data_IF_438992310865
#
_entry.id   IF_438992310865
#
_cell.length_a   1.000
_cell.length_b   1.000
_cell.length_c   1.000
_cell.angle_alpha   90.00
_cell.angle_beta   90.00
_cell.angle_gamma   90.00
#
_symmetry.space_group_name_H-M   'P 1'
#
loop_
_entity.id
_entity.type
_entity.pdbx_description
1 polymer ?
#
# COMPACT_ATOMS: atom_id res chain seq x y z
N UNK A 1 20.61 10.04 -13.03
CA UNK A 1 18.95 10.21 -13.73
C UNK A 1 18.91 8.63 -13.35
N UNK A 2 17.49 8.16 -12.83
CA UNK A 2 16.73 7.19 -12.65
C UNK A 2 15.59 6.86 -13.65
N UNK A 3 14.96 6.02 -14.30
CA UNK A 3 13.68 5.74 -15.18
C UNK A 3 13.39 4.76 -14.05
N UNK A 4 12.08 4.78 -13.62
CA UNK A 4 11.21 4.30 -12.37
C UNK A 4 9.55 3.94 -13.37
N UNK A 5 9.16 3.15 -14.01
CA UNK A 5 7.82 2.55 -14.14
C UNK A 5 7.10 2.17 -13.06
N UNK A 6 6.10 3.33 -13.23
CA UNK A 6 5.06 3.37 -12.03
C UNK A 6 3.86 2.12 -12.01
N UNK A 7 3.62 1.35 -13.18
CA UNK A 7 2.55 0.30 -13.57
C UNK A 7 1.23 0.71 -12.61
N UNK A 8 0.94 -0.28 -12.04
CA UNK A 8 -0.28 -0.07 -11.14
C UNK A 8 -0.31 0.72 -10.03
N UNK A 9 0.97 1.60 -9.78
CA UNK A 9 1.20 2.85 -9.02
C UNK A 9 -0.05 3.78 -9.29
N UNK A 10 -0.78 4.45 -8.48
CA UNK A 10 -1.42 6.09 -8.82
C UNK A 10 -0.93 6.74 -8.01
N UNK A 11 -0.60 7.96 -8.74
CA UNK A 11 -0.57 9.29 -8.56
C UNK A 11 -1.68 9.73 -7.94
N UNK A 12 -1.87 11.00 -6.80
CA UNK A 12 -3.02 11.97 -6.67
C UNK A 12 -3.58 12.44 -7.95
N UNK A 13 -3.08 12.63 -8.61
CA UNK A 13 -3.52 13.15 -10.16
C UNK A 13 -4.17 12.27 -10.59
N UNK A 14 -3.77 11.14 -10.90
CA UNK A 14 -4.89 9.85 -11.47
C UNK A 14 -5.75 9.60 -10.93
N UNK A 15 -6.12 10.14 -9.47
CA UNK A 15 -7.03 9.92 -8.43
C UNK A 15 -8.15 10.83 -8.94
N UNK A 16 -7.58 12.47 -9.11
CA UNK A 16 -8.57 13.19 -9.35
C UNK A 16 -9.40 12.76 -11.10
N UNK A 17 -8.79 12.31 -12.01
CA UNK A 17 -9.12 12.11 -12.87
C UNK A 17 -10.17 10.84 -12.76
N UNK A 18 -9.94 9.76 -11.98
CA UNK A 18 -11.08 8.60 -11.82
C UNK A 18 -11.97 9.03 -10.73
N UNK A 19 -12.00 10.24 -10.51
CA UNK A 19 -13.37 10.86 -9.79
C UNK A 19 -14.58 10.06 -10.13
N UNK A 20 -15.75 9.81 -9.65
CA UNK A 20 -16.69 9.23 -10.10
C UNK A 20 -16.72 8.00 -10.66
N UNK A 21 -15.50 7.16 -10.48
CA UNK A 21 -15.50 5.96 -11.24
C UNK A 21 -15.66 5.00 -10.35
N UNK A 22 -15.92 3.19 -11.10
CA UNK A 22 -15.90 2.38 -10.21
C UNK A 22 -14.75 2.14 -9.65
N UNK A 23 -13.66 2.37 -9.98
CA UNK A 23 -12.43 1.84 -9.70
C UNK A 23 -11.79 2.62 -8.10
N UNK A 24 -12.70 3.73 -7.91
CA UNK A 24 -11.98 5.17 -7.00
C UNK A 24 -13.53 3.86 -5.75
N UNK A 25 -14.48 3.94 -6.52
CA UNK A 25 -15.49 3.37 -5.07
C UNK A 25 -14.93 1.98 -4.81
N UNK A 26 -14.35 0.86 -5.40
CA UNK A 26 -13.78 -0.24 -5.06
C UNK A 26 -12.60 0.57 -3.77
N UNK A 27 -11.31 1.26 -4.68
CA UNK A 27 -10.51 1.51 -3.45
C UNK A 27 -10.69 2.00 -2.57
N UNK A 28 -12.10 2.65 -1.98
CA UNK A 28 -12.12 3.84 -0.78
C UNK A 28 -12.71 2.74 0.14
N UNK A 29 -13.17 1.31 -0.40
CA UNK A 29 -13.80 -0.07 0.17
C UNK A 29 -12.45 -1.00 0.50
N UNK A 30 -11.62 -0.26 0.24
CA UNK A 30 -10.53 -1.33 0.11
C UNK A 30 -9.43 -0.49 0.95
N UNK A 31 -9.29 -0.30 1.96
CA UNK A 31 -8.24 0.87 2.27
C UNK A 31 -7.56 0.58 3.64
N UNK A 32 -6.56 0.70 3.35
CA UNK A 32 -5.48 0.03 5.00
C UNK A 32 -4.70 1.02 5.63
N UNK A 33 -4.85 1.32 6.76
CA UNK A 33 -4.19 2.23 7.70
C UNK A 33 -3.07 1.45 8.50
N UNK A 34 -1.56 1.81 8.45
CA UNK A 34 -1.00 1.42 8.79
C UNK A 34 0.41 2.02 9.64
N UNK A 35 0.60 2.23 10.58
CA UNK A 35 1.68 2.45 11.62
C UNK A 35 2.86 1.98 11.81
N UNK A 36 3.87 2.10 11.41
CA UNK A 36 5.24 1.05 10.93
C UNK A 36 6.17 1.87 12.85
N UNK A 37 6.68 0.96 12.89
CA UNK A 37 7.72 1.08 14.26
C UNK A 37 8.74 2.00 13.84
N UNK A 38 9.38 1.45 12.85
CA UNK A 38 10.18 2.54 12.28
C UNK A 38 9.95 3.16 10.74
N UNK A 39 10.99 4.20 10.68
CA UNK A 39 10.60 4.59 9.12
C UNK A 39 10.58 3.62 7.84
N UNK A 40 9.95 3.08 6.88
CA UNK A 40 9.77 2.20 6.08
C UNK A 40 10.45 2.62 5.11
N UNK A 41 11.01 2.03 4.41
CA UNK A 41 11.72 2.32 2.76
C UNK A 41 10.49 1.70 2.40
N UNK A 42 9.48 2.50 1.79
CA UNK A 42 7.96 2.50 0.58
C UNK A 42 8.92 2.01 -0.26
N UNK A 43 9.54 2.34 -0.90
CA UNK A 43 10.30 2.34 -2.18
C UNK A 43 10.84 0.76 -2.64
N UNK A 44 11.29 0.31 -1.34
CA UNK A 44 11.56 -1.12 -0.89
C UNK A 44 10.23 -2.18 -0.65
N UNK A 45 9.16 -1.73 -0.51
CA UNK A 45 8.18 -2.52 -0.52
C UNK A 45 7.70 -3.43 -2.01
N UNK A 46 7.40 -3.98 -1.79
CA UNK A 46 7.25 -5.14 -3.24
C UNK A 46 5.77 -5.11 -3.43
N UNK A 47 5.75 -4.28 -4.33
CA UNK A 47 4.27 -4.09 -5.40
C UNK A 47 4.14 -4.85 -6.69
N UNK A 48 5.10 -5.85 -6.77
CA UNK A 48 5.27 -6.48 -8.20
C UNK A 48 3.83 -7.42 -8.46
N UNK A 49 3.70 -7.75 -7.56
CA UNK A 49 2.15 -8.69 -7.13
C UNK A 49 0.89 -8.05 -7.35
N UNK A 50 1.02 -6.95 -7.40
CA UNK A 50 -0.55 -6.14 -7.60
C UNK A 50 -1.36 -6.31 -8.75
N UNK A 51 -2.65 -6.55 -8.76
CA UNK A 51 -3.39 -7.41 -10.01
C UNK A 51 -4.05 -5.72 -10.39
N UNK A 52 -4.29 -5.37 -9.26
CA UNK A 52 -5.72 -3.58 -9.71
C UNK A 52 -4.24 -2.52 -9.29
N UNK A 53 -5.05 -1.33 -9.94
CA UNK A 53 -4.18 -0.21 -9.39
C UNK A 53 -4.26 -0.18 -8.01
N UNK A 54 -3.25 0.54 -7.25
CA UNK A 54 -3.02 1.08 -5.95
C UNK A 54 -2.84 2.40 -5.85
N UNK A 55 -2.81 2.43 -4.43
CA UNK A 55 -2.68 4.60 -4.24
C UNK A 55 -1.60 4.08 -2.60
N UNK A 56 -0.67 4.58 -2.59
CA UNK A 56 0.11 5.08 -1.28
C UNK A 56 0.12 6.31 -0.72
N UNK A 57 -0.47 7.02 0.31
CA UNK A 57 -0.65 8.12 1.23
C UNK A 57 0.41 8.49 2.15
N UNK A 58 1.22 8.68 2.03
CA UNK A 58 1.84 9.09 3.81
C UNK A 58 1.24 9.88 4.82
N UNK A 59 0.90 9.66 5.97
CA UNK A 59 -0.40 10.44 6.43
C UNK A 59 0.58 11.05 7.74
N UNK A 60 2.03 11.08 7.66
CA UNK A 60 3.12 11.59 8.50
C UNK A 60 3.69 10.55 9.94
N UNK A 61 4.51 10.62 10.27
CA UNK A 61 4.75 9.89 11.76
C UNK A 61 5.11 8.49 11.15
N UNK A 62 5.24 7.67 10.33
CA UNK A 62 5.20 6.63 10.38
C UNK A 62 3.97 5.84 9.73
N UNK A 63 3.03 6.66 9.54
CA UNK A 63 1.40 5.95 9.26
C UNK A 63 1.26 6.58 7.75
N UNK A 64 0.95 5.50 7.25
CA UNK A 64 0.76 5.20 5.57
C UNK A 64 -0.70 4.82 5.45
N UNK A 65 -1.12 4.87 4.26
CA UNK A 65 -2.39 4.49 4.12
C UNK A 65 -2.39 3.61 2.57
N UNK A 66 -3.16 2.98 2.27
CA UNK A 66 -2.59 1.61 1.34
C UNK A 66 -4.11 1.48 0.74
N UNK A 67 -4.43 1.64 -0.64
CA UNK A 67 -5.66 2.17 -1.18
C UNK A 67 -5.05 0.76 -2.46
N UNK A 68 -6.35 -0.40 -2.30
CA UNK A 68 -6.13 -1.28 -3.87
C UNK A 68 -7.73 -1.13 -4.29
N UNK A 69 -7.18 -1.24 -5.93
CA UNK A 69 -8.59 -1.82 -6.65
C UNK A 69 -9.09 -2.85 -6.65
N UNK A 70 -8.30 -4.37 -6.30
CA UNK A 70 -8.66 -5.78 -6.18
C UNK A 70 -8.33 -5.86 -5.00
N UNK A 71 -9.70 -6.58 -4.61
CA UNK A 71 -9.36 -6.97 -3.02
C UNK A 71 -8.70 -8.06 -3.02
N UNK A 72 -8.14 -8.85 -3.18
CA UNK A 72 -7.10 -9.65 -3.49
C UNK A 72 -5.96 -9.21 -3.03
N UNK A 73 -5.53 -8.13 -3.72
CA UNK A 73 -4.36 -7.38 -3.20
C UNK A 73 -4.08 -6.53 -2.16
N UNK A 74 -5.37 -6.55 -1.65
CA UNK A 74 -5.65 -6.00 -0.23
C UNK A 74 -5.69 -7.11 0.48
N UNK A 75 -6.01 -7.84 0.69
CA UNK A 75 -6.00 -9.38 1.50
C UNK A 75 -4.69 -9.88 1.52
N UNK A 76 -3.72 -9.53 0.17
CA UNK A 76 -2.42 -10.29 0.36
C UNK A 76 -1.96 -9.53 1.23
N UNK A 77 -1.91 -8.40 0.65
CA UNK A 77 -0.87 -6.96 1.60
C UNK A 77 -1.22 -6.87 3.02
N UNK A 78 -2.35 -7.00 3.64
CA UNK A 78 -2.71 -7.28 4.38
C UNK A 78 -2.09 -8.39 5.23
N UNK A 79 -2.29 -10.14 4.67
CA UNK A 79 -1.95 -10.77 5.21
C UNK A 79 -0.15 -10.52 5.64
N UNK A 80 0.83 -10.23 4.97
CA UNK A 80 1.96 -9.76 4.27
C UNK A 80 2.90 -8.70 5.60
N UNK A 81 2.28 -8.02 5.66
CA UNK A 81 2.26 -6.50 6.96
C UNK A 81 1.54 -7.65 8.37
N UNK A 82 0.77 -8.26 8.67
CA UNK A 82 0.69 -9.58 9.53
C UNK A 82 2.13 -10.56 9.93
N UNK A 83 2.67 -10.81 8.96
CA UNK A 83 3.13 -11.79 9.01
C UNK A 83 4.40 -10.92 9.34
N UNK A 84 5.00 -9.76 8.86
CA UNK A 84 6.09 -8.93 8.61
C UNK A 84 6.01 -8.58 10.95
N UNK A 85 4.70 -8.16 11.34
CA UNK A 85 4.58 -7.69 11.89
C UNK A 85 4.75 -8.85 13.46
N UNK A 86 4.36 -10.14 12.78
CA UNK A 86 4.45 -11.18 14.31
C UNK A 86 6.25 -11.51 13.78
N UNK A 87 6.86 -11.34 12.73
CA UNK A 87 8.43 -11.77 12.55
C UNK A 87 9.03 -10.62 13.54
N UNK A 88 8.55 -9.55 13.46
CA UNK A 88 9.44 -8.46 14.45
C UNK A 88 9.50 -8.36 15.77
N UNK A 89 8.26 -9.28 16.11
CA UNK A 89 8.02 -9.37 17.25
C UNK A 89 8.70 -10.46 17.80
N UNK A 90 9.12 -11.55 17.38
CA UNK A 90 9.84 -12.33 17.35
C UNK A 90 11.55 -11.93 18.14
N UNK A 91 11.98 -11.20 17.19
CA UNK A 91 13.32 -10.80 17.04
C UNK A 91 13.79 -10.01 18.50
N UNK A 92 12.36 -9.39 18.84
CA UNK A 92 13.03 -8.24 19.82
C UNK A 92 13.07 -9.09 21.73
N UNK A 93 12.28 -10.77 21.68
CA UNK A 93 11.95 -11.42 22.73
C UNK A 93 13.55 -12.30 22.53
N UNK A 94 14.69 -11.93 21.72
CA UNK A 94 16.06 -12.85 21.83
C UNK A 94 17.15 -12.31 22.78
#
# INVERSE_FOLDING_TARGET
MRIVEQKNSLSEEDLVHLQGSTVIAKMLKQRLVVEFETNPNIEEIDFAGTRGFYFIKSLGHKIYQFWFEDNRDYEDFRANILAYKMSSTIKDDK
#
